data_IF_243044606990
#
_entry.id   IF_243044606990
#
_cell.length_a   1.000
_cell.length_b   1.000
_cell.length_c   1.000
_cell.angle_alpha   90.00
_cell.angle_beta   90.00
_cell.angle_gamma   90.00
#
_symmetry.space_group_name_H-M   'P 1'
#
loop_
_entity.id
_entity.type
_entity.pdbx_description
1 polymer ?
#
# COMPACT_ATOMS: atom_id res chain seq x y z
N UNK A 1 3.68 7.78 -0.32
CA UNK A 1 4.45 7.02 -0.94
C UNK A 1 5.37 6.29 -0.25
N UNK A 2 5.65 5.30 -0.69
CA UNK A 2 6.33 4.10 0.21
C UNK A 2 7.99 4.49 -0.59
N UNK A 3 8.63 5.02 0.11
CA UNK A 3 9.94 4.95 -0.28
C UNK A 3 11.16 4.21 -0.21
N UNK A 4 11.16 3.34 1.07
CA UNK A 4 12.07 1.89 0.88
C UNK A 4 12.18 1.55 0.21
N UNK A 5 13.40 1.18 -0.61
CA UNK A 5 13.85 0.51 -1.94
C UNK A 5 13.57 -0.98 -1.94
N UNK A 6 13.85 -1.31 -0.49
CA UNK A 6 13.78 -2.84 -0.02
C UNK A 6 12.20 -3.12 0.14
N UNK A 7 11.45 -2.50 0.35
CA UNK A 7 10.04 -2.57 0.37
C UNK A 7 9.38 -2.73 -0.60
N UNK A 8 9.50 -1.65 -1.98
CA UNK A 8 9.40 -1.61 -2.94
C UNK A 8 9.77 -2.52 -3.80
N UNK A 9 11.07 -2.90 -3.55
CA UNK A 9 11.49 -4.21 -4.33
C UNK A 9 10.77 -5.78 -3.71
N UNK A 10 10.41 -5.84 -2.69
CA UNK A 10 9.81 -6.85 -1.75
C UNK A 10 8.64 -7.11 -2.48
N UNK A 11 8.02 -5.77 -2.36
CA UNK A 11 6.38 -5.68 -3.37
C UNK A 11 6.51 -5.81 -4.83
N UNK A 12 6.83 -5.39 -5.23
CA UNK A 12 7.30 -5.41 -6.57
C UNK A 12 7.57 -7.18 -7.32
N UNK A 13 8.38 -7.62 -6.33
CA UNK A 13 8.39 -9.16 -6.63
C UNK A 13 6.57 -9.86 -6.52
N UNK A 14 5.82 -9.32 -5.07
CA UNK A 14 4.34 -10.07 -4.99
C UNK A 14 3.72 -9.65 -5.67
N UNK A 15 4.01 -8.21 -6.97
CA UNK A 15 3.35 -8.22 -7.72
C UNK A 15 3.48 -8.69 -9.05
N UNK A 16 4.64 -9.33 -9.06
CA UNK A 16 5.08 -10.03 -10.48
C UNK A 16 4.77 -11.37 -10.06
N UNK A 17 4.15 -12.04 -8.63
CA UNK A 17 3.40 -13.51 -8.32
C UNK A 17 2.56 -13.18 -8.95
N UNK A 18 1.89 -12.28 -9.24
CA UNK A 18 0.27 -12.30 -9.36
C UNK A 18 -1.12 -11.59 -7.90
N UNK A 19 -0.18 -11.02 -7.04
CA UNK A 19 -0.64 -10.87 -5.94
C UNK A 19 -1.97 -9.66 -6.01
N UNK A 20 -1.10 -8.78 -7.38
CA UNK A 20 -2.93 -7.62 -7.23
C UNK A 20 -3.67 -8.51 -7.45
N UNK A 21 -3.91 -9.81 -8.72
CA UNK A 21 -4.67 -10.46 -9.54
C UNK A 21 -5.50 -10.96 -8.18
N UNK A 22 -4.98 -12.03 -7.25
CA UNK A 22 -5.40 -12.63 -6.36
C UNK A 22 -6.41 -11.77 -5.40
N UNK A 23 -5.96 -10.70 -5.00
CA UNK A 23 -6.63 -9.29 -4.43
C UNK A 23 -7.80 -8.97 -4.85
N UNK A 24 -7.96 -8.96 -6.03
CA UNK A 24 -8.50 -8.45 -7.07
C UNK A 24 -9.80 -9.59 -7.28
N UNK A 25 -9.38 -10.84 -7.44
CA UNK A 25 -10.49 -11.42 -7.47
C UNK A 25 -11.05 -12.06 -6.60
N UNK A 26 -10.58 -11.60 -5.13
CA UNK A 26 -11.59 -11.82 -3.77
C UNK A 26 -12.30 -10.29 -3.54
N UNK A 27 -11.63 -9.63 -3.95
CA UNK A 27 -12.56 -8.20 -3.75
C UNK A 27 -14.10 -7.79 -4.68
N UNK A 28 -14.24 -8.59 -5.47
CA UNK A 28 -15.49 -9.11 -6.44
C UNK A 28 -16.42 -9.87 -5.73
N UNK A 29 -15.62 -10.54 -4.87
CA UNK A 29 -16.49 -12.39 -4.64
C UNK A 29 -16.56 -11.59 -2.71
N UNK A 30 -15.79 -11.42 -1.73
CA UNK A 30 -15.72 -10.80 -0.51
C UNK A 30 -16.44 -9.66 -0.52
N UNK A 31 -17.70 -9.30 0.27
CA UNK A 31 -18.61 -8.19 0.34
C UNK A 31 -18.03 -7.79 1.97
N UNK A 32 -17.26 -8.30 2.43
CA UNK A 32 -17.15 -7.67 3.94
C UNK A 32 -15.48 -7.27 3.73
N UNK A 33 -14.45 -7.49 2.48
CA UNK A 33 -13.78 -7.27 1.96
C UNK A 33 -13.94 -5.90 1.62
N UNK A 34 -14.76 -5.87 0.48
CA UNK A 34 -15.26 -4.94 -0.09
C UNK A 34 -15.77 -3.71 0.54
N UNK A 35 -16.43 -3.66 1.88
CA UNK A 35 -17.29 -2.74 2.79
C UNK A 35 -15.89 -2.18 3.34
N UNK A 36 -14.58 -3.14 3.98
CA UNK A 36 -13.85 -2.41 4.68
C UNK A 36 -12.81 -2.01 4.06
N UNK A 37 -12.48 -2.15 2.60
CA UNK A 37 -11.50 -1.55 1.66
C UNK A 37 -11.95 -0.45 1.02
N UNK A 38 -13.23 -0.34 0.96
CA UNK A 38 -14.42 0.92 1.10
C UNK A 38 -13.96 2.00 2.00
N UNK A 39 -14.17 1.13 3.35
CA UNK A 39 -13.94 2.46 4.38
C UNK A 39 -12.29 2.76 4.29
N UNK A 40 -11.20 2.21 4.16
CA UNK A 40 -9.73 2.52 3.58
C UNK A 40 -10.05 3.60 2.76
N UNK A 41 -11.24 3.34 1.69
CA UNK A 41 -10.76 4.99 0.87
C UNK A 41 -11.01 5.90 1.79
N UNK A 42 -12.05 5.77 2.48
CA UNK A 42 -12.56 7.19 2.79
C UNK A 42 -12.10 7.67 3.74
N UNK A 43 -10.80 6.79 4.73
CA UNK A 43 -10.25 7.21 6.06
C UNK A 43 -9.03 8.43 4.91
N UNK A 44 -8.18 7.62 3.56
CA UNK A 44 -8.12 8.22 2.70
C UNK A 44 -8.16 9.29 2.31
N UNK A 45 -9.23 9.92 1.97
CA UNK A 45 -10.03 10.69 1.29
C UNK A 45 -9.99 11.87 2.47
N UNK A 46 -10.75 10.97 3.23
CA UNK A 46 -10.89 12.51 4.78
C UNK A 46 -9.40 12.53 5.44
N UNK A 47 -8.55 12.16 5.43
CA UNK A 47 -7.39 12.71 5.88
C UNK A 47 -6.59 13.25 5.26
N UNK A 48 -6.50 13.66 3.70
CA UNK A 48 -5.85 13.66 2.72
C UNK A 48 -6.88 15.20 2.15
N UNK A 49 -8.42 15.44 2.46
CA UNK A 49 -8.92 16.54 2.58
C UNK A 49 -8.61 17.10 3.79
N UNK A 50 -8.24 16.62 4.80
CA UNK A 50 -8.26 17.69 6.16
C UNK A 50 -6.58 18.64 6.13
N UNK A 51 -6.00 18.33 4.81
CA UNK A 51 -4.79 19.30 4.61
C UNK A 51 -5.44 20.13 4.03
N UNK A 52 -5.58 19.77 2.76
CA UNK A 52 -6.67 20.56 1.40
C UNK A 52 -7.44 19.67 0.50
N UNK A 53 -8.39 20.39 0.03
CA UNK A 53 -9.09 19.78 -0.77
C UNK A 53 -9.05 20.25 -2.35
N UNK A 54 -8.73 19.57 -2.98
CA UNK A 54 -7.83 19.54 -4.48
C UNK A 54 -9.08 19.13 -5.67
N UNK A 55 -10.09 19.81 -6.52
CA UNK A 55 -11.29 19.72 -7.14
C UNK A 55 -10.38 18.70 -7.98
N UNK A 56 -9.57 18.89 -8.85
CA UNK A 56 -9.01 17.64 -10.35
C UNK A 56 -8.82 16.09 -9.46
N UNK A 57 -8.75 15.72 -8.47
CA UNK A 57 -8.59 14.54 -7.25
C UNK A 57 -10.11 14.33 -6.52
N UNK A 58 -11.07 15.28 -6.28
CA UNK A 58 -12.23 14.83 -5.87
C UNK A 58 -12.44 13.58 -5.93
N UNK A 59 -12.67 12.63 -4.71
CA UNK A 59 -13.29 11.19 -4.50
C UNK A 59 -12.64 10.31 -4.92
N UNK A 60 -10.78 10.73 -5.50
CA UNK A 60 -10.11 9.62 -6.18
C UNK A 60 -8.45 9.44 -4.76
N UNK A 61 -8.69 8.75 -4.51
CA UNK A 61 -8.23 7.96 -3.94
C UNK A 61 -6.76 7.41 -4.50
N UNK A 62 -6.04 6.42 -3.66
CA UNK A 62 -4.77 6.01 -4.43
C UNK A 62 -4.94 4.14 -4.44
N UNK A 63 -4.26 3.36 -5.39
CA UNK A 63 -3.75 2.21 -5.30
C UNK A 63 -5.19 1.64 -6.01
N UNK A 64 -5.90 2.35 -6.72
CA UNK A 64 -7.48 1.60 -7.35
C UNK A 64 -8.73 1.53 -6.17
N UNK A 65 -8.47 1.88 -5.21
CA UNK A 65 -9.63 1.84 -4.11
C UNK A 65 -11.05 2.83 -4.31
N UNK A 66 -12.02 2.73 -4.27
CA UNK A 66 -12.37 0.92 -3.28
C UNK A 66 -12.39 -0.18 -3.94
N UNK A 67 -12.53 0.27 -5.60
CA UNK A 67 -12.97 -0.98 -6.14
C UNK A 67 -12.21 -1.75 -7.32
N UNK A 68 -10.78 -1.48 -7.31
CA UNK A 68 -9.90 -2.16 -7.77
C UNK A 68 -8.85 -2.37 -6.80
N UNK A 69 -7.74 -2.92 -7.28
CA UNK A 69 -6.60 -3.28 -6.69
C UNK A 69 -5.41 -2.95 -7.74
N UNK A 70 -4.79 -2.11 -7.83
CA UNK A 70 -3.80 -1.58 -9.01
C UNK A 70 -2.61 -1.89 -7.80
N UNK A 71 -1.35 -0.77 -7.68
CA UNK A 71 -0.27 -1.19 -7.47
C UNK A 71 -0.28 -1.50 -6.52
N UNK A 72 0.37 -2.29 -5.37
CA UNK A 72 0.49 -2.78 -3.59
C UNK A 72 1.25 -1.93 -3.28
N UNK A 73 2.08 -1.15 -3.53
CA UNK A 73 3.13 -0.58 -3.11
C UNK A 73 2.26 0.79 -1.95
N UNK A 74 1.53 1.45 -2.69
CA UNK A 74 0.52 2.71 -1.80
C UNK A 74 -0.32 2.00 -1.20
N UNK A 75 -1.32 0.67 -1.12
CA UNK A 75 -1.51 0.25 0.17
C UNK A 75 -1.28 0.13 1.15
N UNK A 76 0.36 -0.96 0.89
CA UNK A 76 0.93 -0.97 2.01
C UNK A 76 1.67 0.28 2.54
N UNK A 77 1.76 1.44 1.66
CA UNK A 77 1.89 2.41 2.53
C UNK A 77 0.73 3.12 3.07
N UNK A 78 -0.06 2.95 2.48
CA UNK A 78 -1.33 3.58 3.32
C UNK A 78 -1.09 3.19 4.74
N UNK A 79 -1.38 1.87 5.05
CA UNK A 79 -1.58 0.80 5.88
C UNK A 79 -0.05 1.29 7.00
N UNK A 80 1.13 1.28 6.69
CA UNK A 80 1.97 1.85 7.59
C UNK A 80 1.65 3.38 7.82
N UNK A 81 0.97 3.98 7.25
CA UNK A 81 0.21 5.33 7.96
C UNK A 81 -0.58 5.66 8.51
N UNK A 82 -1.42 5.03 8.56
CA UNK A 82 -2.66 4.78 9.43
C UNK A 82 -3.10 3.80 10.17
N UNK A 83 -2.00 3.09 10.00
CA UNK A 83 -2.20 1.71 11.27
C UNK A 83 -2.64 0.14 10.83
N UNK A 84 -2.62 -1.28 11.34
CA UNK A 84 -3.36 -1.61 11.34
C UNK A 84 -4.67 -2.18 11.42
N UNK A 85 -5.26 -2.77 10.52
CA UNK A 85 -6.32 -3.03 10.55
C UNK A 85 -7.34 -1.83 9.98
N UNK A 86 -6.76 -1.12 9.94
CA UNK A 86 -7.75 0.18 8.28
C UNK A 86 -7.69 0.11 6.86
N UNK A 87 -6.40 -0.57 6.31
CA UNK A 87 -6.54 -1.13 5.03
C UNK A 87 -5.91 -2.61 4.93
N UNK A 88 -7.35 -3.39 5.01
CA UNK A 88 -7.67 -4.62 4.72
C UNK A 88 -6.32 -5.48 3.67
N UNK A 89 -6.03 -4.66 2.63
CA UNK A 89 -5.48 -5.26 1.77
C UNK A 89 -3.94 -4.88 1.96
N UNK A 90 -3.49 -3.74 2.25
CA UNK A 90 -2.46 -2.75 2.77
C UNK A 90 -1.73 -3.56 3.81
N UNK A 91 -2.85 -4.39 5.01
CA UNK A 91 -2.05 -5.12 6.02
C UNK A 91 -1.50 -6.38 5.32
N UNK A 92 -2.36 -7.39 4.51
CA UNK A 92 -2.31 -8.40 3.90
C UNK A 92 -0.56 -8.19 2.90
N UNK A 93 -0.67 -7.32 2.34
CA UNK A 93 0.52 -6.91 1.57
C UNK A 93 1.77 -7.01 2.98
N UNK A 94 1.56 -6.05 3.77
CA UNK A 94 2.99 -6.08 4.72
C UNK A 94 3.31 -7.37 5.31
N UNK A 95 2.36 -8.75 5.82
CA UNK A 95 1.95 -9.60 6.54
C UNK A 95 2.98 -10.65 5.37
N UNK A 96 2.74 -10.42 4.41
CA UNK A 96 3.35 -11.09 3.21
C UNK A 96 5.33 -11.22 3.11
N UNK A 97 5.06 -9.52 3.25
CA UNK A 97 6.49 -9.42 2.79
C UNK A 97 7.59 -9.95 4.48
N UNK A 98 8.50 -10.77 4.07
CA UNK A 98 9.47 -10.77 4.80
C UNK A 98 10.54 -9.71 5.40
N UNK A 99 10.44 -9.70 6.72
CA UNK A 99 10.47 -8.41 7.49
C UNK A 99 12.03 -7.40 7.20
N UNK A 100 11.39 -6.85 6.06
CA UNK A 100 12.74 -6.02 5.21
C UNK A 100 13.14 -4.36 6.12
N UNK A 101 12.84 -4.39 7.27
CA UNK A 101 13.20 -3.40 8.19
C UNK A 101 14.15 -3.81 9.18
N UNK A 102 14.47 -5.35 9.43
CA UNK A 102 15.21 -5.74 10.42
C UNK A 102 16.87 -6.13 10.36
N UNK A 103 17.06 -5.79 8.89
CA UNK A 103 18.46 -6.32 8.60
C UNK A 103 19.40 -4.29 8.68
N UNK A 104 18.45 -3.84 8.58
CA UNK A 104 19.67 -2.32 8.11
C UNK A 104 18.01 -1.01 8.03
N UNK A 105 18.21 0.03 8.41
CA UNK A 105 17.59 1.47 8.08
C UNK A 105 17.27 1.79 6.50
N UNK A 106 15.73 1.88 6.27
CA UNK A 106 15.76 2.16 4.79
C UNK A 106 16.28 3.67 4.43
N UNK A 107 16.78 4.40 5.55
CA UNK A 107 17.22 5.57 5.32
C UNK A 107 19.13 5.40 5.00
N UNK A 108 19.26 4.01 5.33
CA UNK A 108 20.52 3.34 5.22
C UNK A 108 21.47 3.56 3.15
N UNK A 109 21.86 4.63 2.59
CA UNK A 109 22.21 4.74 1.33
C UNK A 109 22.23 3.07 0.70
N UNK A 110 21.58 2.63 -0.20
CA UNK A 110 21.71 1.36 -1.09
C UNK A 110 22.93 1.80 -1.55
N UNK A 111 23.99 1.44 -1.38
CA UNK A 111 25.16 1.86 -2.63
C UNK A 111 25.98 2.67 -2.38
N UNK A 112 26.99 2.12 -0.94
CA UNK A 112 28.10 3.10 -1.38
C UNK A 112 28.83 2.25 -0.15
N UNK A 113 29.41 1.27 -1.06
CA UNK A 113 30.96 0.96 -1.34
C UNK A 113 31.52 2.06 -2.50
N UNK A 114 31.90 2.82 -2.08
CA UNK A 114 32.82 3.44 -2.92
C UNK A 114 34.68 3.15 -2.68
N UNK A 115 35.01 1.87 -3.24
CA UNK A 115 36.32 1.64 -2.51
C UNK A 115 37.18 2.44 -2.36
N UNK A 116 37.93 3.54 -1.24
CA UNK A 116 39.20 3.91 -1.48
C UNK A 116 40.21 3.53 -2.19
#
# INVERSE_FOLDING_TARGET
>A
YLTCPRACSAIGTLEADGGMKAMQDRLTTDADLADRYRAAHEDYLARRNAIAEVEQIAGISAGGMPDRVKCLHVLAAHALAVGPGVNPLGDEVLEQLSPWWQRRSCADTFGQEVAL
#
